data_IF_492340548044
#
_entry.id   IF_492340548044
#
_cell.length_a   1.000
_cell.length_b   1.000
_cell.length_c   1.000
_cell.angle_alpha   90.00
_cell.angle_beta   90.00
_cell.angle_gamma   90.00
#
_symmetry.space_group_name_H-M   'P 1'
#
loop_
_entity.id
_entity.type
_entity.pdbx_description
1 polymer ?
#
# COMPACT_ATOMS: atom_id res chain seq x y z
N UNK A 1 0.07 3.52 29.17
CA UNK A 1 1.12 3.08 28.13
C UNK A 1 1.94 2.62 28.84
N UNK A 2 2.06 0.96 28.57
CA UNK A 2 2.87 0.29 29.37
C UNK A 2 3.64 -0.66 28.19
N UNK A 3 5.07 -1.74 28.84
CA UNK A 3 5.68 -2.20 28.20
C UNK A 3 4.81 -3.41 27.93
N UNK A 4 4.64 -3.72 26.52
CA UNK A 4 4.95 -4.50 25.90
C UNK A 4 5.01 -6.14 26.05
N UNK A 5 4.44 -7.00 26.67
CA UNK A 5 5.11 -8.45 26.29
C UNK A 5 5.11 -9.34 25.05
N UNK A 6 5.00 -10.69 25.29
CA UNK A 6 5.27 -11.56 24.21
C UNK A 6 3.49 -11.75 24.09
N UNK A 7 3.18 -11.61 24.75
CA UNK A 7 1.44 -12.29 24.77
C UNK A 7 0.86 -11.00 23.95
N UNK A 8 0.80 -9.77 24.97
CA UNK A 8 0.30 -8.84 24.24
C UNK A 8 0.60 -8.27 22.55
N UNK A 9 2.14 -8.49 22.48
CA UNK A 9 2.43 -8.13 20.83
C UNK A 9 1.89 -8.56 19.58
N UNK A 10 1.56 -10.39 20.09
CA UNK A 10 1.23 -11.50 19.70
C UNK A 10 -0.54 -11.19 19.13
N UNK A 11 -1.03 -10.66 20.20
CA UNK A 11 -2.42 -10.34 20.03
C UNK A 11 -2.67 -9.84 19.12
N UNK A 12 -4.26 -9.90 18.15
CA UNK A 12 -4.62 -9.34 17.50
C UNK A 12 -5.04 -7.79 17.88
N UNK A 13 -4.68 -6.99 16.97
CA UNK A 13 -5.16 -5.55 17.40
C UNK A 13 -6.25 -5.54 16.87
N UNK A 14 -6.75 -4.56 17.06
CA UNK A 14 -8.21 -3.96 16.92
C UNK A 14 -7.69 -2.68 16.16
N UNK A 15 -8.36 -2.78 14.29
CA UNK A 15 -8.14 -1.98 13.38
C UNK A 15 -9.16 -0.89 13.54
N UNK A 16 -8.63 0.49 12.88
CA UNK A 16 -9.88 1.24 13.22
C UNK A 16 -10.31 1.45 11.91
N UNK A 17 -11.75 1.56 11.84
CA UNK A 17 -12.33 0.87 10.78
C UNK A 17 -13.20 2.73 10.77
N UNK A 18 -13.14 3.37 9.10
CA UNK A 18 -14.07 4.45 8.92
C UNK A 18 -14.82 4.92 7.88
N UNK A 19 -16.13 5.01 8.14
CA UNK A 19 -16.60 5.28 7.10
C UNK A 19 -16.51 6.76 5.95
N UNK A 20 -16.47 6.62 4.86
CA UNK A 20 -16.11 7.33 4.11
C UNK A 20 -17.19 7.51 3.33
N UNK A 21 -17.83 8.72 3.14
CA UNK A 21 -19.23 8.90 2.38
C UNK A 21 -18.53 9.52 0.98
N UNK A 22 -19.37 9.19 0.04
CA UNK A 22 -18.56 9.44 -1.66
C UNK A 22 -20.25 10.29 -2.44
N UNK A 23 -19.76 10.52 -3.54
CA UNK A 23 -20.83 11.45 -4.01
C UNK A 23 -22.51 10.57 -4.29
N UNK A 24 -23.39 11.06 -4.56
CA UNK A 24 -24.33 10.67 -4.94
C UNK A 24 -24.98 9.71 -3.59
N UNK A 25 -24.66 9.59 -2.47
CA UNK A 25 -25.30 9.25 -1.29
C UNK A 25 -24.78 7.69 -0.91
N UNK A 26 -23.34 6.98 -1.71
CA UNK A 26 -22.75 6.23 -1.70
C UNK A 26 -22.08 6.48 -0.20
N UNK A 27 -21.55 5.30 0.30
CA UNK A 27 -20.32 5.37 1.16
C UNK A 27 -19.72 3.91 1.06
N UNK A 28 -18.74 3.69 1.55
CA UNK A 28 -17.24 3.05 1.99
C UNK A 28 -16.97 2.96 3.24
N UNK A 29 -16.43 2.02 3.93
CA UNK A 29 -15.71 2.00 4.74
C UNK A 29 -14.10 1.58 4.73
N UNK A 30 -13.25 2.17 5.15
CA UNK A 30 -11.60 1.95 5.14
C UNK A 30 -11.76 1.75 6.66
N UNK A 31 -10.17 0.89 6.07
CA UNK A 31 -9.76 0.30 7.86
C UNK A 31 -8.35 0.70 7.68
N UNK A 32 -7.89 0.60 8.45
CA UNK A 32 -6.05 0.36 8.97
C UNK A 32 -5.69 -0.62 8.47
N UNK A 33 -4.28 -0.36 8.02
CA UNK A 33 -3.73 -2.05 7.56
C UNK A 33 -2.74 -2.37 8.72
N UNK A 34 -2.66 -3.78 9.04
CA UNK A 34 -1.38 -4.60 9.76
C UNK A 34 -0.30 -4.35 8.80
N UNK A 35 0.86 -5.32 9.82
CA UNK A 35 1.71 -4.68 9.33
C UNK A 35 1.94 -5.54 7.53
N UNK A 36 1.71 -6.67 8.05
CA UNK A 36 1.39 -7.64 6.73
C UNK A 36 0.90 -7.08 5.73
N UNK A 37 -0.04 -6.38 5.74
CA UNK A 37 -0.31 -5.77 4.59
C UNK A 37 0.00 -4.50 4.06
N UNK A 38 0.79 -3.83 4.99
CA UNK A 38 1.95 -2.62 4.82
C UNK A 38 2.63 -3.52 3.73
N UNK A 39 2.79 -4.36 3.86
CA UNK A 39 4.10 -4.78 3.50
C UNK A 39 3.59 -5.38 1.68
N UNK A 40 2.88 -5.66 1.35
CA UNK A 40 1.91 -6.08 0.51
C UNK A 40 1.60 -4.53 -0.71
N UNK A 41 1.12 -3.98 0.18
CA UNK A 41 0.63 -2.47 -0.38
C UNK A 41 2.55 -1.79 -0.78
N UNK A 42 3.33 -2.05 0.22
CA UNK A 42 4.72 -1.51 -0.22
C UNK A 42 4.97 -2.56 -1.82
N UNK A 43 4.90 -3.90 -1.80
CA UNK A 43 5.35 -4.33 -2.81
C UNK A 43 4.33 -3.88 -4.36
N UNK A 44 2.78 -3.45 -4.16
CA UNK A 44 2.71 -3.04 -5.38
C UNK A 44 3.11 -2.11 -5.46
N UNK A 45 3.62 -1.10 -5.04
CA UNK A 45 4.62 0.14 -5.37
C UNK A 45 5.99 0.09 -6.22
N UNK A 46 6.50 -1.18 -5.90
CA UNK A 46 7.47 -2.01 -6.58
C UNK A 46 7.60 -2.46 -7.93
N UNK A 47 7.97 -2.31 -8.98
CA UNK A 47 8.25 -2.84 -10.17
C UNK A 47 9.83 -3.55 -10.44
N UNK A 48 9.49 -4.79 -10.71
CA UNK A 48 10.80 -5.67 -11.50
C UNK A 48 10.78 -5.26 -12.83
N UNK A 49 11.90 -5.05 -13.80
CA UNK A 49 12.62 -5.15 -14.58
C UNK A 49 13.74 -5.73 -15.25
N UNK A 50 13.68 -6.22 -16.41
CA UNK A 50 14.74 -6.58 -16.59
C UNK A 50 16.15 -5.63 -16.93
N UNK A 51 17.41 -6.25 -16.37
CA UNK A 51 18.78 -5.34 -17.04
C UNK A 51 19.35 -5.34 -17.48
N UNK A 52 19.37 -5.00 -18.52
CA UNK A 52 20.46 -5.27 -19.81
C UNK A 52 21.38 -4.77 -19.77
N UNK A 53 22.15 -5.27 -20.94
CA UNK A 53 23.71 -4.68 -21.21
C UNK A 53 23.70 -4.04 -21.99
N UNK A 54 25.22 -3.28 -22.12
CA UNK A 54 25.05 -2.08 -23.18
C UNK A 54 24.83 -2.31 -24.65
N UNK A 55 24.13 -3.49 -24.55
CA UNK A 55 23.94 -3.99 -26.10
C UNK A 55 22.26 -4.02 -25.91
N UNK A 56 21.43 -4.20 -24.85
CA UNK A 56 20.23 -4.25 -24.93
C UNK A 56 19.82 -5.35 -24.32
N UNK A 57 20.54 -6.19 -24.56
CA UNK A 57 19.91 -7.29 -24.12
C UNK A 57 19.91 -7.81 -23.04
N UNK A 58 19.28 -8.84 -22.22
CA UNK A 58 19.14 -8.94 -20.93
C UNK A 58 20.05 -10.00 -20.17
N UNK A 59 20.62 -9.42 -19.36
CA UNK A 59 21.77 -9.98 -18.57
C UNK A 59 20.85 -11.15 -17.48
N UNK A 60 19.83 -11.21 -17.64
CA UNK A 60 19.17 -12.29 -16.52
C UNK A 60 18.74 -11.91 -15.81
N UNK A 61 19.09 -10.57 -15.10
CA UNK A 61 18.66 -9.94 -13.48
C UNK A 61 17.66 -9.19 -13.89
N UNK A 62 17.30 -8.66 -12.29
CA UNK A 62 16.17 -7.72 -12.39
C UNK A 62 16.93 -6.65 -11.46
N UNK A 63 15.84 -5.47 -11.76
CA UNK A 63 16.31 -4.36 -10.75
C UNK A 63 14.61 -4.10 -10.05
N UNK A 64 14.42 -3.31 -9.00
CA UNK A 64 13.33 -3.31 -8.40
C UNK A 64 12.91 -1.86 -8.83
N UNK A 65 12.41 -0.98 -9.46
CA UNK A 65 12.14 0.28 -9.64
C UNK A 65 10.52 0.82 -8.92
N UNK A 66 10.58 2.21 -8.52
CA UNK A 66 9.60 2.38 -8.11
C UNK A 66 8.51 2.91 -9.05
N UNK A 67 6.76 2.19 -8.64
CA UNK A 67 6.14 1.89 -9.15
C UNK A 67 4.85 2.54 -8.92
N UNK A 68 4.92 4.18 -8.18
CA UNK A 68 3.78 4.23 -7.83
C UNK A 68 3.07 5.20 -8.81
N UNK A 69 2.34 4.75 -9.84
CA UNK A 69 1.32 5.16 -10.91
C UNK A 69 0.08 4.20 -10.56
N UNK A 70 -0.74 4.80 -10.25
CA UNK A 70 -2.27 4.30 -9.68
C UNK A 70 -1.73 3.74 -8.01
N UNK A 71 -1.36 4.39 -7.33
CA UNK A 71 -0.81 4.19 -5.81
C UNK A 71 -2.48 4.43 -4.84
N UNK A 72 -3.34 5.36 -5.42
CA UNK A 72 -4.52 5.38 -4.58
C UNK A 72 -5.73 4.24 -4.90
N UNK A 73 -5.38 3.51 -6.26
CA UNK A 73 -6.15 2.24 -6.23
C UNK A 73 -5.62 0.66 -5.68
N UNK A 74 -3.78 1.15 -5.36
CA UNK A 74 -3.42 0.04 -4.94
C UNK A 74 -3.46 0.08 -3.23
N UNK A 75 -3.50 1.61 -2.95
CA UNK A 75 -3.76 1.57 -1.51
C UNK A 75 -5.49 0.71 -1.08
N UNK A 76 -6.12 1.21 -1.78
CA UNK A 76 -7.62 1.19 -1.80
C UNK A 76 -7.64 -0.18 -1.64
N UNK A 77 -7.33 -1.15 -2.44
CA UNK A 77 -7.45 -2.48 -2.77
C UNK A 77 -7.11 -3.17 -1.30
N UNK A 78 -5.75 -2.92 -0.32
CA UNK A 78 -5.59 -3.01 0.82
C UNK A 78 -6.59 -2.26 1.52
N UNK A 79 -7.30 -1.93 1.37
CA UNK A 79 -8.12 -0.61 3.04
C UNK A 79 -9.61 -1.12 3.11
N UNK A 80 -10.15 -1.16 1.78
CA UNK A 80 -11.56 -1.11 1.67
C UNK A 80 -12.15 -2.28 2.40
N UNK A 81 -12.90 -2.13 3.30
CA UNK A 81 -13.53 -3.18 3.71
C UNK A 81 -15.27 -3.02 4.16
N UNK A 82 -15.75 -3.90 4.93
CA UNK A 82 -17.12 -4.05 5.26
C UNK A 82 -17.07 -3.29 6.92
N UNK A 83 -18.32 -2.71 6.94
CA UNK A 83 -18.37 -2.09 8.45
C UNK A 83 -18.11 -2.98 9.58
N UNK A 84 -17.57 -3.92 9.34
CA UNK A 84 -16.81 -5.20 10.50
C UNK A 84 -15.11 -5.07 10.18
N UNK A 85 -15.14 -4.48 9.58
CA UNK A 85 -13.68 -4.31 9.18
C UNK A 85 -13.03 -5.00 8.24
N UNK A 86 -13.98 -6.46 7.86
CA UNK A 86 -13.36 -7.47 7.11
C UNK A 86 -12.66 -6.69 5.24
N UNK A 87 -11.70 -7.03 5.07
CA UNK A 87 -11.45 -6.72 3.44
C UNK A 87 -12.66 -7.24 2.49
N UNK A 88 -12.95 -6.74 1.77
CA UNK A 88 -13.72 -6.51 0.41
C UNK A 88 -13.39 -6.98 -0.44
N UNK A 89 -11.51 -6.35 -1.13
CA UNK A 89 -10.85 -6.88 -2.24
C UNK A 89 -9.34 -7.40 -1.29
N UNK A 90 -9.09 -8.23 -2.64
CA UNK A 90 -7.60 -8.52 -2.53
C UNK A 90 -6.87 -7.82 -3.35
N UNK A 91 -5.63 -7.57 -3.03
CA UNK A 91 -4.66 -6.63 -3.69
C UNK A 91 -4.56 -6.77 -5.10
N UNK A 92 -4.56 -7.42 -5.46
CA UNK A 92 -4.84 -7.60 -6.79
C UNK A 92 -5.97 -6.73 -8.04
N UNK A 93 -6.85 -6.87 -7.47
CA UNK A 93 -7.92 -5.97 -7.67
C UNK A 93 -7.84 -4.54 -8.04
N UNK A 94 -6.86 -4.21 -7.93
CA UNK A 94 -6.26 -2.27 -7.59
C UNK A 94 -6.85 -1.91 -9.14
N UNK A 95 -6.20 -2.95 -10.10
CA UNK A 95 -6.04 -2.86 -11.52
C UNK A 95 -7.58 -2.65 -12.11
N UNK A 96 -8.69 -3.86 -11.57
CA UNK A 96 -9.92 -3.36 -11.93
C UNK A 96 -10.36 -2.24 -11.51
N UNK A 97 -10.32 -1.96 -10.06
CA UNK A 97 -10.76 -0.70 -9.66
C UNK A 97 -10.30 0.38 -9.57
N UNK A 98 -8.87 0.41 -10.22
CA UNK A 98 -8.53 1.41 -11.13
C UNK A 98 -9.18 2.32 -12.53
N UNK A 99 -9.75 0.57 -13.29
CA UNK A 99 -10.22 1.22 -14.42
C UNK A 99 -12.30 1.20 -14.21
N UNK A 100 -12.51 1.32 -13.13
CA UNK A 100 -13.74 1.57 -13.04
C UNK A 100 -14.50 2.55 -12.02
N UNK A 101 -13.37 3.14 -11.29
CA UNK A 101 -13.94 3.90 -10.28
C UNK A 101 -13.80 5.05 -10.78
N UNK A 102 -14.49 6.49 -10.34
CA UNK A 102 -14.75 7.89 -10.62
C UNK A 102 -13.30 8.53 -9.95
N UNK A 103 -12.58 9.04 -10.78
CA UNK A 103 -11.62 9.44 -9.93
C UNK A 103 -11.79 10.53 -8.92
N UNK A 104 -13.08 10.88 -8.40
CA UNK A 104 -13.17 11.90 -7.36
C UNK A 104 -13.78 10.99 -6.24
N UNK A 105 -14.26 9.96 -6.31
CA UNK A 105 -14.61 8.99 -5.67
C UNK A 105 -13.47 8.01 -4.69
N UNK A 106 -12.26 7.79 -5.64
CA UNK A 106 -11.30 7.52 -5.48
C UNK A 106 -10.06 8.03 -4.46
N UNK A 107 -10.18 9.06 -5.10
CA UNK A 107 -9.44 10.49 -4.16
C UNK A 107 -9.92 10.23 -2.57
N UNK A 108 -11.37 10.75 -2.57
CA UNK A 108 -11.93 10.66 -1.04
C UNK A 108 -11.31 9.29 -0.42
N UNK A 109 -11.59 8.22 -0.88
CA UNK A 109 -10.47 6.97 -0.49
C UNK A 109 -9.64 7.06 0.09
N UNK A 110 -8.57 7.04 -1.09
CA UNK A 110 -7.26 7.34 -1.10
C UNK A 110 -6.91 8.49 0.45
N UNK A 111 -7.43 9.28 0.36
CA UNK A 111 -7.48 10.13 1.48
C UNK A 111 -7.66 9.73 2.67
N UNK A 112 -8.81 9.11 2.52
CA UNK A 112 -9.07 8.46 4.30
C UNK A 112 -8.10 7.39 4.13
N UNK A 113 -7.63 6.80 3.67
CA UNK A 113 -6.84 5.55 3.52
C UNK A 113 -5.35 6.44 4.02
N UNK A 114 -4.99 7.20 3.29
CA UNK A 114 -3.75 7.82 4.36
C UNK A 114 -3.64 8.13 5.40
N UNK A 115 -5.02 8.96 5.80
CA UNK A 115 -4.39 9.78 6.79
C UNK A 115 -4.91 8.17 8.25
N UNK A 116 -5.68 7.62 7.74
CA UNK A 116 -5.68 6.38 8.78
C UNK A 116 -4.33 6.15 8.96
N UNK A 117 -3.55 5.83 7.76
CA UNK A 117 -2.34 4.57 8.02
C UNK A 117 -1.31 5.54 8.14
N UNK A 118 -1.57 6.72 8.24
CA UNK A 118 -0.27 7.58 8.22
C UNK A 118 0.87 7.70 7.19
N UNK A 119 0.17 7.74 6.09
CA UNK A 119 1.27 7.31 4.85
C UNK A 119 1.47 8.43 3.66
N UNK A 120 2.38 9.38 3.70
CA UNK A 120 2.61 9.70 3.02
C UNK A 120 3.74 9.62 1.45
N UNK A 121 3.38 10.42 0.21
CA UNK A 121 4.28 10.43 -0.64
C UNK A 121 5.96 9.55 -0.57
N UNK A 122 6.14 10.66 0.83
CA UNK A 122 7.70 10.35 0.63
C UNK A 122 7.61 8.96 1.52
N UNK A 123 6.82 8.98 2.62
CA UNK A 123 6.86 7.44 2.85
C UNK A 123 7.05 6.35 1.84
N UNK A 124 6.18 6.27 1.52
CA UNK A 124 5.59 5.24 0.01
C UNK A 124 7.08 4.98 -1.11
N UNK A 125 8.02 6.45 -1.22
CA UNK A 125 9.04 6.20 -2.04
C UNK A 125 10.01 6.01 -1.20
N UNK A 126 9.99 6.05 0.38
CA UNK A 126 10.76 5.59 1.02
C UNK A 126 10.56 3.75 1.40
N UNK A 127 9.59 3.35 1.24
CA UNK A 127 9.23 1.81 1.45
C UNK A 127 9.80 0.94 0.03
N UNK A 128 9.51 1.92 -0.75
CA UNK A 128 10.34 1.35 -2.42
C UNK A 128 11.72 1.49 -2.01
N UNK A 129 12.24 2.17 -1.61
CA UNK A 129 13.92 2.57 -1.65
C UNK A 129 14.46 1.40 -0.90
N UNK A 130 14.04 1.83 0.72
CA UNK A 130 14.32 0.52 1.67
C UNK A 130 14.26 -0.99 1.27
N UNK A 131 13.22 -1.35 0.34
CA UNK A 131 12.97 -2.77 0.14
C UNK A 131 14.06 -2.75 -1.36
N UNK A 132 14.45 -2.12 -1.61
CA UNK A 132 15.26 -2.29 -2.59
C UNK A 132 16.92 -2.54 -2.35
N UNK A 133 17.15 -1.33 -1.57
CA UNK A 133 18.07 -1.57 -1.09
C UNK A 133 18.79 -2.72 -0.13
N UNK A 134 17.35 -3.54 0.92
CA UNK A 134 18.11 -4.18 1.42
C UNK A 134 19.15 -5.42 0.62
N UNK A 135 19.32 -4.88 -0.50
CA UNK A 135 20.26 -5.36 -1.01
C UNK A 135 21.85 -4.72 -0.92
N UNK A 136 21.57 -3.70 -1.32
CA UNK A 136 22.70 -2.85 -1.44
C UNK A 136 22.84 -2.33 0.01
N UNK A 137 22.59 -2.19 1.04
CA UNK A 137 22.96 -1.96 2.24
C UNK A 137 22.69 -0.31 2.33
N UNK A 138 22.56 0.49 1.41
CA UNK A 138 22.52 1.06 1.46
C UNK A 138 22.47 2.38 2.68
N UNK A 139 22.76 3.06 2.70
CA UNK A 139 22.64 3.23 3.02
C UNK A 139 22.13 4.61 3.88
N UNK A 140 21.87 5.22 3.77
CA UNK A 140 22.14 6.62 4.03
C UNK A 140 21.46 7.16 4.09
N UNK A 141 21.25 6.93 4.99
CA UNK A 141 20.95 7.93 5.14
C UNK A 141 20.47 8.70 5.58
N UNK A 142 20.37 9.31 6.04
CA UNK A 142 19.73 10.05 6.24
C UNK A 142 19.27 10.69 5.85
#
# INVERSE_FOLDING_TARGET
MGFLDKTALLHKEELKVERVDLSGGDFVFVRQMTAHEHSIYTQLLAKEIPVTDGKGEPTGEFSVVSSPEDWPSKLAACCLCDEKGELLLVPGDWETLSCNILGTKLDKIATAAVRLNRITARDQEKRVKNSKAGKAGASNSD
#
